data_IF_796023287655
#
_entry.id   IF_796023287655
#
_cell.length_a   1.000
_cell.length_b   1.000
_cell.length_c   1.000
_cell.angle_alpha   90.00
_cell.angle_beta   90.00
_cell.angle_gamma   90.00
#
_symmetry.space_group_name_H-M   'P 1'
#
loop_
_entity.id
_entity.type
_entity.pdbx_description
1 polymer ?
#
# COMPACT_ATOMS: atom_id res chain seq x y z
N UNK A 1 35.62 -13.76 8.15
CA UNK A 1 34.50 -13.36 8.81
C UNK A 1 33.75 -12.56 7.90
N UNK A 2 33.78 -12.46 6.98
CA UNK A 2 32.75 -11.73 6.01
C UNK A 2 31.87 -12.80 5.50
N UNK A 3 31.96 -14.22 5.26
CA UNK A 3 31.43 -15.35 4.50
C UNK A 3 30.52 -16.16 5.42
N UNK A 4 30.58 -16.09 7.06
CA UNK A 4 29.31 -16.63 8.12
C UNK A 4 28.45 -16.15 8.05
N UNK A 5 27.86 -15.01 7.77
CA UNK A 5 26.72 -14.03 7.48
C UNK A 5 25.48 -14.24 6.67
N UNK A 6 25.82 -14.96 5.40
CA UNK A 6 24.89 -14.68 4.44
C UNK A 6 24.49 -15.91 4.05
N UNK A 7 24.81 -17.42 4.94
CA UNK A 7 24.38 -18.39 5.35
C UNK A 7 23.35 -18.82 5.76
N UNK A 8 22.39 -17.95 6.13
CA UNK A 8 20.77 -18.89 6.78
C UNK A 8 19.60 -17.03 6.64
N UNK A 9 18.63 -18.20 5.89
CA UNK A 9 17.52 -17.50 4.73
C UNK A 9 16.85 -16.66 5.99
N UNK A 10 16.71 -15.94 6.52
CA UNK A 10 16.38 -14.77 7.76
C UNK A 10 16.53 -13.44 7.84
N UNK A 11 17.16 -13.05 7.17
CA UNK A 11 17.21 -11.58 7.29
C UNK A 11 17.00 -10.91 5.98
N UNK A 12 16.08 -10.42 5.53
CA UNK A 12 15.31 -9.73 4.40
C UNK A 12 14.92 -8.18 4.90
N UNK A 13 14.46 -8.73 6.44
CA UNK A 13 13.58 -7.63 7.35
C UNK A 13 15.05 -6.48 7.81
N UNK A 14 15.83 -6.71 7.79
CA UNK A 14 17.42 -5.90 8.27
C UNK A 14 17.85 -4.81 7.64
N UNK A 15 18.20 -5.49 6.21
CA UNK A 15 19.03 -4.79 5.56
C UNK A 15 18.66 -3.48 5.09
N UNK A 16 17.15 -2.95 5.48
CA UNK A 16 16.53 -1.95 5.24
C UNK A 16 16.39 -0.51 6.54
N UNK A 17 16.31 -1.38 7.78
CA UNK A 17 16.53 -0.53 8.66
C UNK A 17 17.56 0.33 8.81
N UNK A 18 18.86 -0.01 8.57
CA UNK A 18 19.59 1.03 9.29
C UNK A 18 20.16 1.78 8.00
N UNK A 19 19.35 2.56 7.55
CA UNK A 19 19.90 3.24 5.97
C UNK A 19 19.22 4.94 6.78
N UNK A 20 18.59 5.34 7.46
CA UNK A 20 18.42 6.92 7.85
C UNK A 20 18.41 7.61 9.26
N UNK A 21 20.32 7.41 9.33
CA UNK A 21 20.72 8.34 10.25
C UNK A 21 21.36 9.71 9.76
N UNK A 22 20.79 10.99 10.34
CA UNK A 22 21.54 11.94 9.32
C UNK A 22 21.29 12.40 7.87
N UNK A 23 19.97 12.81 7.28
CA UNK A 23 19.84 13.76 6.53
C UNK A 23 19.00 14.88 6.71
N UNK A 24 18.70 15.07 8.02
CA UNK A 24 17.75 16.71 8.17
C UNK A 24 16.41 16.55 7.80
N UNK A 25 15.86 15.45 8.12
CA UNK A 25 14.81 15.20 7.95
C UNK A 25 14.34 15.19 9.97
N UNK A 26 13.49 15.53 10.95
CA UNK A 26 13.61 15.12 12.30
C UNK A 26 13.30 13.41 12.33
N UNK A 27 13.35 12.81 13.45
CA UNK A 27 13.65 11.12 13.14
C UNK A 27 12.05 10.78 13.50
N UNK A 28 11.12 11.42 13.08
CA UNK A 28 9.52 11.00 13.46
C UNK A 28 8.88 10.95 12.66
N UNK A 29 9.24 10.44 11.24
CA UNK A 29 8.28 9.85 10.08
C UNK A 29 8.88 8.71 8.87
N UNK A 30 10.17 8.10 9.55
CA UNK A 30 10.17 6.88 8.88
C UNK A 30 10.43 5.45 9.82
N UNK A 31 9.57 4.88 9.82
CA UNK A 31 9.57 3.16 10.36
C UNK A 31 8.64 2.47 9.80
N UNK A 32 9.32 1.24 9.29
CA UNK A 32 8.68 0.12 8.60
C UNK A 32 7.81 0.39 7.42
N UNK A 33 8.33 0.19 6.25
CA UNK A 33 7.96 0.05 4.70
C UNK A 33 7.73 -1.72 4.78
N UNK A 34 6.13 -2.38 4.68
CA UNK A 34 5.70 -3.39 4.53
C UNK A 34 5.81 -3.66 2.92
N UNK A 35 7.08 -4.54 2.88
CA UNK A 35 7.39 -4.93 1.57
C UNK A 35 6.51 -6.01 1.56
N UNK A 36 5.16 -5.51 0.83
CA UNK A 36 4.67 -6.87 -0.20
C UNK A 36 5.80 -7.75 -1.27
N UNK A 37 6.69 -8.59 -1.07
CA UNK A 37 7.21 -9.69 -1.54
C UNK A 37 5.95 -10.63 -1.47
N UNK A 38 5.72 -10.98 -3.00
CA UNK A 38 4.93 -12.14 -2.85
C UNK A 38 6.19 -13.71 -2.49
N UNK A 39 5.16 -14.74 -2.06
CA UNK A 39 5.77 -16.00 -1.52
C UNK A 39 7.07 -16.87 -1.79
N UNK A 40 7.32 -15.92 -3.01
CA UNK A 40 8.41 -16.02 -3.88
C UNK A 40 9.70 -15.41 -4.04
N UNK A 41 9.68 -13.99 -3.09
CA UNK A 41 10.41 -13.43 -3.18
C UNK A 41 10.85 -12.46 -4.47
N UNK A 42 9.91 -12.49 -5.54
CA UNK A 42 9.96 -11.96 -6.71
C UNK A 42 9.01 -10.10 -6.87
N UNK A 43 8.64 -9.78 -6.26
CA UNK A 43 7.71 -9.20 -6.39
C UNK A 43 7.89 -7.64 -5.15
N UNK A 44 8.06 -6.34 -5.87
CA UNK A 44 8.30 -5.43 -4.26
C UNK A 44 7.54 -3.99 -5.17
N UNK A 45 6.24 -4.20 -5.04
CA UNK A 45 4.97 -3.42 -5.18
C UNK A 45 4.88 -2.20 -3.95
N UNK A 46 4.77 -0.88 -4.29
CA UNK A 46 4.76 -0.11 -2.88
C UNK A 46 3.55 0.81 -2.85
N UNK A 47 3.04 1.00 -2.05
CA UNK A 47 1.81 1.87 -1.67
C UNK A 47 2.17 3.39 -1.10
N UNK A 48 2.78 4.55 -1.34
CA UNK A 48 2.95 5.24 -0.21
C UNK A 48 2.16 6.15 1.09
N UNK A 49 1.36 5.96 0.88
CA UNK A 49 -0.07 6.34 1.51
C UNK A 49 0.30 5.71 3.09
N UNK A 50 0.36 3.97 2.83
CA UNK A 50 0.53 2.86 4.04
C UNK A 50 1.18 3.34 4.78
N UNK A 51 2.65 4.21 4.23
CA UNK A 51 3.97 4.44 5.12
C UNK A 51 3.88 5.23 6.34
N UNK A 52 2.82 6.14 6.09
CA UNK A 52 2.54 7.17 6.97
C UNK A 52 1.87 6.60 7.97
N UNK A 53 1.66 5.37 8.78
CA UNK A 53 0.78 4.71 9.76
C UNK A 53 1.36 4.17 10.95
N UNK A 54 2.60 3.32 10.64
CA UNK A 54 2.93 2.60 11.82
C UNK A 54 3.38 3.09 12.78
N UNK A 55 3.29 4.89 13.06
CA UNK A 55 3.76 5.13 14.51
C UNK A 55 2.56 5.96 15.16
N UNK A 56 1.36 5.36 14.63
CA UNK A 56 0.15 5.96 15.56
C UNK A 56 -0.95 4.44 16.37
N UNK A 57 0.17 4.14 17.12
CA UNK A 57 -0.78 2.78 17.67
C UNK A 57 -0.66 3.30 19.21
N UNK A 58 -1.40 3.71 20.33
CA UNK A 58 -1.20 3.65 21.61
C UNK A 58 -2.75 4.54 21.72
N UNK A 59 -4.13 3.31 22.18
CA UNK A 59 -4.64 3.38 23.60
C UNK A 59 -5.89 2.39 23.02
N UNK A 60 -6.40 1.75 23.98
CA UNK A 60 -6.21 1.64 25.63
C UNK A 60 -6.59 0.39 26.05
N UNK A 61 -6.60 0.06 27.28
CA UNK A 61 -7.03 -1.47 28.19
C UNK A 61 -8.84 -0.82 28.31
N UNK A 62 -9.03 -2.30 28.12
CA UNK A 62 -10.13 -2.39 28.84
C UNK A 62 -10.05 -4.09 29.50
N UNK A 63 -10.49 -4.61 31.15
CA UNK A 63 -10.22 -5.71 31.58
C UNK A 63 -11.84 -5.85 32.48
N UNK A 64 -12.35 -6.91 32.65
CA UNK A 64 -12.84 -7.26 33.63
C UNK A 64 -14.03 -8.45 32.89
N UNK A 65 -14.11 -9.77 33.59
CA UNK A 65 -14.94 -10.81 33.37
C UNK A 65 -16.47 -10.36 33.85
N UNK A 66 -17.36 -11.18 33.38
CA UNK A 66 -18.44 -11.39 34.14
C UNK A 66 -19.35 -13.06 33.59
N UNK A 67 -19.72 -13.92 34.14
CA UNK A 67 -20.03 -15.25 33.99
C UNK A 67 -21.85 -15.15 34.36
N UNK A 68 -22.64 -15.97 34.05
CA UNK A 68 -23.23 -17.32 33.91
C UNK A 68 -23.82 -17.36 32.47
N UNK A 69 -24.65 -18.64 32.94
CA UNK A 69 -25.94 -19.27 32.17
C UNK A 69 -26.85 -18.64 32.02
N UNK A 70 -28.13 -19.14 31.00
CA UNK A 70 -29.63 -19.31 31.23
C UNK A 70 -29.97 -20.75 30.25
N UNK A 71 -30.21 -21.77 30.66
CA UNK A 71 -30.98 -22.38 29.68
C UNK A 71 -32.28 -22.74 29.41
N UNK A 72 -32.39 -23.37 28.47
CA UNK A 72 -33.80 -23.06 27.68
C UNK A 72 -34.64 -24.03 28.28
N UNK A 73 -36.11 -23.78 28.64
CA UNK A 73 -37.39 -24.71 28.29
C UNK A 73 -38.68 -23.62 27.56
N UNK A 74 -39.25 -24.78 27.34
CA UNK A 74 -40.49 -24.58 26.38
C UNK A 74 -41.55 -24.20 26.74
N UNK A 75 -42.51 -23.44 26.07
CA UNK A 75 -43.88 -23.43 25.89
C UNK A 75 -44.44 -22.89 25.20
N UNK A 76 -45.15 -23.21 23.88
CA UNK A 76 -46.04 -22.35 22.71
C UNK A 76 -47.10 -21.89 23.19
N UNK A 77 -47.93 -21.31 23.42
CA UNK A 77 -49.22 -20.56 23.27
C UNK A 77 -49.47 -19.17 22.61
N UNK A 78 -50.41 -19.16 21.48
CA UNK A 78 -51.00 -18.02 20.55
C UNK A 78 -51.91 -17.11 21.23
N UNK A 79 -51.34 -16.40 21.93
CA UNK A 79 -51.89 -15.03 22.51
C UNK A 79 -51.78 -13.97 21.87
N UNK A 80 -53.15 -13.13 21.33
CA UNK A 80 -53.56 -12.06 20.53
C UNK A 80 -52.83 -10.84 21.63
N UNK A 81 -51.38 -10.81 22.11
CA UNK A 81 -50.80 -10.14 22.83
C UNK A 81 -50.64 -7.95 22.32
N UNK A 82 -51.47 -7.19 23.03
CA UNK A 82 -50.95 -6.05 23.11
C UNK A 82 -49.44 -5.72 23.72
N UNK A 83 -48.38 -6.03 22.52
CA UNK A 83 -46.90 -5.89 23.49
C UNK A 83 -46.81 -4.58 23.96
N UNK A 84 -46.31 -4.93 25.12
CA UNK A 84 -46.06 -3.29 26.04
C UNK A 84 -44.15 -3.21 25.32
N UNK A 85 -43.84 -1.74 25.08
CA UNK A 85 -42.68 -1.43 24.57
C UNK A 85 -42.34 -0.66 26.13
N UNK A 86 -40.56 -1.39 26.74
CA UNK A 86 -40.18 -0.62 27.54
C UNK A 86 -38.97 0.47 26.81
N UNK A 87 -38.40 1.19 27.48
CA UNK A 87 -37.79 2.48 26.74
C UNK A 87 -36.11 1.12 26.87
N UNK A 88 -35.65 2.06 24.76
CA UNK A 88 -34.59 0.99 24.65
C UNK A 88 -34.67 0.02 23.82
N UNK A 89 -34.08 -0.97 23.78
CA UNK A 89 -33.69 -2.46 23.39
C UNK A 89 -35.12 -3.44 23.21
N UNK A 90 -35.98 -3.19 22.07
CA UNK A 90 -37.28 -4.18 22.46
C UNK A 90 -37.10 -5.67 21.10
N UNK A 91 -37.09 -6.62 21.25
CA UNK A 91 -37.47 -7.44 20.15
C UNK A 91 -38.79 -8.54 20.46
N UNK A 92 -39.27 -7.94 19.13
CA UNK A 92 -40.70 -8.65 19.46
C UNK A 92 -41.20 -9.24 17.89
N UNK A 93 -41.52 -10.71 17.80
CA UNK A 93 -41.54 -11.23 16.69
C UNK A 93 -40.65 -11.53 15.72
N UNK A 94 -39.46 -11.39 16.10
CA UNK A 94 -38.08 -11.33 15.86
C UNK A 94 -37.87 -10.08 14.85
N UNK A 95 -38.90 -9.20 14.98
CA UNK A 95 -38.46 -7.74 14.97
C UNK A 95 -37.45 -6.94 15.74
N UNK A 96 -36.82 -6.14 15.44
CA UNK A 96 -36.09 -5.24 16.94
C UNK A 96 -36.10 -4.06 16.46
N UNK A 97 -36.50 -3.35 17.68
CA UNK A 97 -37.02 -1.77 17.62
C UNK A 97 -36.12 -1.16 18.99
N UNK A 98 -35.90 0.27 18.97
CA UNK A 98 -35.84 1.17 19.89
C UNK A 98 -36.88 1.76 20.88
N UNK A 99 -36.94 2.47 21.48
CA UNK A 99 -38.49 3.11 22.32
C UNK A 99 -37.64 4.46 23.31
N UNK A 100 -38.38 5.23 23.12
CA UNK A 100 -37.84 6.23 24.37
C UNK A 100 -38.64 6.07 26.02
N UNK A 101 -38.31 6.72 26.46
CA UNK A 101 -39.22 6.95 27.82
C UNK A 101 -39.86 6.69 28.41
N UNK A 102 -41.01 7.22 27.43
CA UNK A 102 -42.49 6.93 27.11
C UNK A 102 -42.80 5.67 25.92
N UNK A 103 -42.26 4.72 25.91
CA UNK A 103 -42.26 3.50 25.29
C UNK A 103 -42.31 3.56 23.29
N UNK A 104 -42.73 5.28 22.96
CA UNK A 104 -42.84 5.35 21.61
C UNK A 104 -41.47 4.52 20.84
N UNK A 105 -41.88 4.19 19.77
CA UNK A 105 -41.01 3.49 18.65
C UNK A 105 -40.10 4.71 18.26
N UNK A 106 -38.83 4.67 18.18
CA UNK A 106 -38.30 5.67 17.30
C UNK A 106 -38.20 5.08 15.88
N UNK A 107 -38.13 6.27 15.02
CA UNK A 107 -37.98 5.96 13.58
C UNK A 107 -36.66 6.93 12.61
N UNK A 108 -36.65 6.91 11.76
CA UNK A 108 -35.15 7.06 10.94
C UNK A 108 -34.22 6.71 11.45
N UNK A 109 -32.80 6.93 10.96
CA UNK A 109 -31.65 7.46 11.79
C UNK A 109 -31.48 7.76 13.20
N UNK A 110 -31.23 6.87 13.91
CA UNK A 110 -30.51 6.92 15.21
C UNK A 110 -29.17 6.39 15.74
N UNK A 111 -28.93 7.38 16.64
CA UNK A 111 -27.63 7.43 16.91
C UNK A 111 -27.45 6.46 18.39
N UNK A 112 -27.51 5.80 18.95
CA UNK A 112 -27.33 5.04 20.22
C UNK A 112 -26.02 4.33 20.56
N UNK A 113 -25.73 5.21 21.99
CA UNK A 113 -24.39 4.75 22.06
C UNK A 113 -23.13 4.39 21.25
N UNK A 114 -22.81 5.86 20.50
CA UNK A 114 -22.26 6.04 19.99
C UNK A 114 -22.39 5.77 18.28
N UNK A 115 -23.54 4.26 17.77
CA UNK A 115 -23.54 3.80 17.19
C UNK A 115 -24.63 4.09 16.28
N UNK A 116 -24.82 4.46 14.52
CA UNK A 116 -25.95 4.80 14.29
C UNK A 116 -26.54 3.73 13.55
N UNK A 117 -28.05 3.75 13.83
CA UNK A 117 -29.28 3.06 13.40
C UNK A 117 -30.13 3.37 12.08
N UNK A 118 -30.64 2.30 11.94
CA UNK A 118 -31.71 2.66 10.69
C UNK A 118 -33.09 1.86 11.11
N UNK A 119 -33.81 2.68 11.65
CA UNK A 119 -35.49 2.23 11.53
C UNK A 119 -36.25 2.71 10.83
N UNK A 120 -37.03 1.21 10.27
CA UNK A 120 -38.13 2.30 9.43
C UNK A 120 -39.32 2.78 9.93
N UNK A 121 -40.44 3.19 8.90
CA UNK A 121 -41.41 4.16 9.66
C UNK A 121 -42.82 3.50 10.64
N UNK A 122 -42.16 2.26 10.60
CA UNK A 122 -43.13 1.28 11.52
C UNK A 122 -41.90 1.29 13.03
N UNK A 123 -40.54 1.55 13.15
CA UNK A 123 -39.80 1.65 13.93
C UNK A 123 -39.07 0.02 13.80
N UNK A 124 -39.02 -0.22 12.91
CA UNK A 124 -38.71 -1.65 12.61
C UNK A 124 -37.13 -1.49 12.43
N UNK A 125 -35.99 -1.79 13.03
CA UNK A 125 -34.66 -2.28 12.80
C UNK A 125 -34.36 -1.82 11.41
N UNK A 126 -33.26 -1.91 10.83
CA UNK A 126 -33.38 -2.42 9.18
C UNK A 126 -31.53 -2.63 9.64
N UNK A 127 -31.61 -3.97 8.90
CA UNK A 127 -30.43 -4.67 8.26
C UNK A 127 -29.61 -4.98 7.25
N UNK A 128 -28.84 -5.39 6.88
CA UNK A 128 -28.92 -5.33 5.12
C UNK A 128 -28.27 -4.08 4.36
N UNK A 129 -28.66 -4.31 2.88
CA UNK A 129 -28.74 -2.99 2.09
C UNK A 129 -30.02 -2.38 1.81
N UNK A 130 -29.85 -1.36 2.30
CA UNK A 130 -31.43 -0.24 2.64
C UNK A 130 -30.93 1.18 1.51
N UNK A 131 -31.73 1.46 0.98
CA UNK A 131 -31.81 2.53 0.20
C UNK A 131 -32.77 3.74 0.51
N UNK A 132 -32.26 4.67 1.01
CA UNK A 132 -32.54 5.76 1.82
C UNK A 132 -32.55 7.03 1.08
N UNK A 133 -33.33 8.05 0.73
CA UNK A 133 -33.69 8.70 0.09
C UNK A 133 -32.87 8.99 -1.06
N UNK A 134 -32.93 8.12 -1.94
CA UNK A 134 -31.99 7.56 -3.00
C UNK A 134 -30.73 7.08 -3.08
N UNK A 135 -29.94 7.21 -1.63
CA UNK A 135 -28.82 6.76 -1.33
C UNK A 135 -28.85 5.43 -0.91
N UNK A 136 -27.71 4.72 -1.30
CA UNK A 136 -27.38 3.23 -0.68
C UNK A 136 -26.60 2.93 0.36
N UNK A 137 -27.02 2.46 1.69
CA UNK A 137 -27.00 1.89 2.87
C UNK A 137 -26.31 0.40 3.22
N UNK A 138 -25.48 0.60 4.13
CA UNK A 138 -26.01 -1.02 4.44
C UNK A 138 -25.51 -1.03 5.98
N UNK A 139 -26.50 -1.44 6.56
CA UNK A 139 -26.51 -2.00 8.25
C UNK A 139 -25.68 -3.73 8.23
N UNK A 140 -25.42 -3.82 9.28
CA UNK A 140 -24.50 -4.60 9.82
C UNK A 140 -25.45 -5.77 10.05
N UNK A 141 -25.56 -6.76 10.49
CA UNK A 141 -26.54 -7.87 11.03
C UNK A 141 -26.81 -7.36 12.58
N UNK A 142 -26.52 -6.79 12.96
CA UNK A 142 -26.06 -5.87 14.58
C UNK A 142 -27.31 -4.80 14.28
N UNK A 143 -27.61 -4.59 13.21
CA UNK A 143 -28.03 -3.14 13.11
C UNK A 143 -27.24 -2.13 12.78
N UNK A 144 -25.64 -1.83 13.19
CA UNK A 144 -24.68 -0.97 12.74
C UNK A 144 -24.48 -0.37 11.46
N UNK A 145 -24.39 1.28 10.99
CA UNK A 145 -24.39 1.16 10.01
C UNK A 145 -22.83 1.22 9.16
N UNK A 146 -22.60 0.72 8.02
CA UNK A 146 -21.24 0.75 7.74
C UNK A 146 -20.88 2.28 7.29
N UNK A 147 -19.99 2.15 7.82
CA UNK A 147 -18.65 3.88 7.12
C UNK A 147 -17.31 3.24 7.28
N UNK A 148 -16.95 3.84 6.14
CA UNK A 148 -15.43 3.36 5.76
C UNK A 148 -15.44 1.88 4.94
N UNK A 149 -14.00 1.35 5.06
CA UNK A 149 -14.21 -0.07 4.16
C UNK A 149 -14.29 -1.20 4.78
N UNK A 150 -15.79 -1.64 4.10
CA UNK A 150 -16.67 -2.90 5.03
C UNK A 150 -16.40 -3.98 3.91
N UNK A 151 -16.36 -5.47 4.36
CA UNK A 151 -16.36 -5.98 3.88
C UNK A 151 -17.36 -6.91 3.83
N UNK A 152 -18.21 -7.02 3.11
CA UNK A 152 -19.74 -7.66 2.94
C UNK A 152 -19.83 -9.02 1.94
N UNK A 153 -20.11 -9.88 2.84
CA UNK A 153 -19.92 -11.38 1.79
C UNK A 153 -18.47 -11.58 1.80
N UNK A 154 -17.85 -11.72 0.19
CA UNK A 154 -16.64 -11.97 -0.23
C UNK A 154 -16.12 -10.48 -1.21
N UNK A 155 -16.93 -9.65 -0.78
CA UNK A 155 -16.62 -8.27 -1.52
C UNK A 155 -16.05 -6.70 -0.14
N UNK A 156 -14.94 -6.09 -0.97
CA UNK A 156 -14.98 -4.90 0.01
C UNK A 156 -15.98 -3.82 -0.76
N UNK A 157 -16.34 -2.65 -0.07
CA UNK A 157 -17.07 -1.29 -0.38
C UNK A 157 -16.44 -0.65 0.43
N UNK A 158 -16.96 1.23 -0.21
CA UNK A 158 -16.27 2.04 0.44
C UNK A 158 -17.48 2.81 0.88
N UNK A 159 -17.69 3.04 1.97
CA UNK A 159 -19.08 4.45 2.55
C UNK A 159 -18.37 5.16 2.94
N UNK A 160 -18.74 6.61 2.80
CA UNK A 160 -18.15 7.74 3.40
C UNK A 160 -18.52 7.47 5.14
N UNK A 161 -18.37 8.56 5.48
CA UNK A 161 -18.58 9.09 7.07
C UNK A 161 -20.17 9.02 7.25
N UNK A 162 -21.28 9.52 6.50
CA UNK A 162 -22.39 9.56 6.44
C UNK A 162 -22.64 7.88 6.02
N UNK A 163 -22.07 6.84 6.07
CA UNK A 163 -23.08 5.74 5.46
C UNK A 163 -23.54 5.60 4.28
N UNK A 164 -23.19 6.61 3.62
CA UNK A 164 -23.35 6.30 2.07
C UNK A 164 -22.31 5.62 0.76
N UNK A 165 -22.69 4.60 0.37
CA UNK A 165 -21.99 4.01 -0.49
C UNK A 165 -21.14 4.68 -1.62
N UNK A 166 -20.63 4.59 -1.38
CA UNK A 166 -19.32 5.03 -3.11
C UNK A 166 -19.45 4.20 -4.11
N UNK A 167 -19.10 4.88 -5.39
CA UNK A 167 -19.74 4.36 -6.79
C UNK A 167 -18.65 4.76 -7.64
N UNK A 168 -18.73 4.00 -8.65
CA UNK A 168 -17.29 4.06 -9.59
C UNK A 168 -16.47 5.22 -9.61
N UNK A 169 -15.00 4.31 -9.76
CA UNK A 169 -14.16 5.60 -9.75
C UNK A 169 -12.84 5.71 -9.28
N UNK A 170 -11.95 6.24 -8.97
CA UNK A 170 -10.88 6.72 -7.72
C UNK A 170 -11.40 7.04 -7.05
N UNK A 171 -11.14 6.71 -5.85
CA UNK A 171 -11.54 7.19 -4.33
C UNK A 171 -10.28 6.86 -3.60
N UNK A 172 -9.69 8.20 -2.41
CA UNK A 172 -9.02 8.43 -1.51
C UNK A 172 -9.56 7.63 -0.56
N UNK A 173 -9.40 7.05 0.70
CA UNK A 173 -9.29 6.48 1.59
C UNK A 173 -8.56 6.63 2.69
N UNK A 174 -8.29 7.07 3.50
CA UNK A 174 -7.10 7.05 4.57
C UNK A 174 -5.64 7.30 4.01
N UNK A 175 -5.42 8.21 2.94
CA UNK A 175 -4.64 8.28 2.43
C UNK A 175 -4.42 7.72 0.80
N UNK A 176 -5.15 6.39 1.58
CA UNK A 176 -4.72 5.50 0.07
C UNK A 176 -5.55 5.48 -1.18
N UNK A 177 -4.88 4.96 -1.90
CA UNK A 177 -6.01 4.73 -3.32
C UNK A 177 -6.97 3.66 -3.53
N UNK A 178 -8.47 3.68 -3.88
CA UNK A 178 -8.77 2.35 -4.24
C UNK A 178 -9.90 2.71 -5.73
N UNK A 179 -9.64 2.15 -6.45
CA UNK A 179 -10.63 1.77 -7.40
C UNK A 179 -11.68 1.00 -7.34
N UNK A 180 -12.91 1.71 -7.57
CA UNK A 180 -14.75 1.12 -7.23
C UNK A 180 -15.09 1.19 -8.62
N UNK A 181 -16.04 -0.53 -9.17
CA UNK A 181 -17.07 -0.23 -10.26
C UNK A 181 -18.24 0.26 -9.64
N UNK A 182 -19.17 -0.13 -10.88
CA UNK A 182 -20.41 0.58 -11.04
C UNK A 182 -20.96 0.23 -9.91
N UNK A 183 -20.77 -1.27 -9.13
CA UNK A 183 -21.70 -1.54 -8.21
C UNK A 183 -20.63 -1.30 -7.06
N UNK A 184 -20.03 -0.10 -6.58
CA UNK A 184 -19.00 0.35 -4.95
C UNK A 184 -18.00 -0.27 -5.13
N UNK A 185 -18.03 -1.66 -5.69
CA UNK A 185 -17.18 -2.84 -5.25
C UNK A 185 -15.75 -2.45 -5.66
N UNK A 186 -14.60 -2.68 -4.46
CA UNK A 186 -13.32 -2.04 -4.78
C UNK A 186 -12.69 -3.42 -5.47
N UNK A 187 -12.09 -2.55 -6.47
CA UNK A 187 -11.18 -4.04 -7.47
C UNK A 187 -9.94 -3.73 -6.85
N UNK A 188 -9.67 -5.48 -6.97
CA UNK A 188 -8.13 -5.89 -6.54
C UNK A 188 -7.63 -6.12 -8.09
N UNK A 189 -6.56 -6.55 -8.14
CA UNK A 189 -5.42 -6.97 -9.49
C UNK A 189 -5.13 -5.88 -10.55
N UNK A 190 -5.00 -6.52 -11.61
CA UNK A 190 -4.50 -5.44 -12.30
C UNK A 190 -6.45 -5.24 -12.97
N UNK A 191 -6.18 -3.85 -13.66
CA UNK A 191 -7.02 -3.34 -13.68
C UNK A 191 -7.02 -2.30 -15.54
N UNK A 192 -7.98 -2.32 -16.12
CA UNK A 192 -7.29 -0.96 -17.12
C UNK A 192 -8.09 -0.38 -16.95
N UNK A 193 -8.34 1.14 -16.95
CA UNK A 193 -8.64 2.53 -16.48
C UNK A 193 -8.60 3.11 -17.54
N UNK A 194 -9.43 3.75 -18.19
CA UNK A 194 -9.19 5.41 -18.82
C UNK A 194 -7.71 4.83 -19.84
N UNK A 195 -7.50 4.03 -20.94
CA UNK A 195 -6.51 3.72 -21.22
C UNK A 195 -5.14 3.19 -20.59
N UNK A 196 -4.77 3.42 -19.76
CA UNK A 196 -3.98 3.15 -18.70
C UNK A 196 -4.26 1.74 -17.76
N UNK A 197 -3.14 1.47 -17.66
CA UNK A 197 -3.25 0.02 -16.54
C UNK A 197 -2.36 0.38 -14.88
N UNK A 198 -3.29 -0.27 -13.88
CA UNK A 198 -2.94 0.17 -12.56
C UNK A 198 -2.96 -1.61 -11.84
N UNK A 199 -2.31 -1.86 -10.78
CA UNK A 199 -2.29 -2.66 -10.06
C UNK A 199 -3.16 -2.47 -8.70
N UNK A 200 -3.62 -3.07 -8.42
CA UNK A 200 -4.64 -2.71 -6.93
C UNK A 200 -4.18 -4.32 -5.88
N UNK A 201 -3.49 -4.12 -4.66
CA UNK A 201 -3.06 -5.14 -3.79
C UNK A 201 -4.41 -5.74 -3.32
N UNK A 202 -4.15 -6.70 -2.76
CA UNK A 202 -5.40 -7.64 -2.32
C UNK A 202 -6.19 -7.12 -1.26
N UNK A 203 -5.98 -6.14 -1.09
CA UNK A 203 -6.99 -5.01 0.13
C UNK A 203 -7.32 -4.09 -0.65
N UNK A 204 -7.39 -3.78 -1.93
CA UNK A 204 -7.85 -2.76 -3.00
C UNK A 204 -7.13 -1.88 -2.88
N UNK A 205 -5.72 -1.75 -2.18
CA UNK A 205 -5.05 -0.09 -2.86
C UNK A 205 -4.32 -0.19 -3.56
N UNK A 206 -4.23 0.76 -4.54
CA UNK A 206 -3.17 1.14 -5.46
C UNK A 206 -1.97 0.96 -5.19
N UNK A 207 -1.23 0.10 -5.89
CA UNK A 207 0.06 0.26 -6.07
C UNK A 207 0.60 1.93 -6.75
N UNK A 208 1.69 2.48 -5.94
CA UNK A 208 1.89 3.26 -6.42
C UNK A 208 3.38 3.64 -6.95
N UNK A 209 4.19 2.72 -6.50
CA UNK A 209 5.45 2.35 -7.29
C UNK A 209 6.18 1.37 -7.05
N UNK A 210 7.32 0.88 -7.94
CA UNK A 210 7.98 -0.33 -7.80
C UNK A 210 7.66 -1.25 -8.95
N UNK A 211 7.98 -2.30 -9.00
CA UNK A 211 7.93 -3.62 -9.57
C UNK A 211 7.01 -5.01 -9.05
N UNK A 212 6.05 -5.33 -10.13
CA UNK A 212 5.43 -6.49 -9.88
C UNK A 212 5.11 -7.28 -11.40
N UNK A 213 5.77 -8.56 -10.90
CA UNK A 213 5.51 -9.48 -11.92
C UNK A 213 6.78 -8.75 -12.96
N UNK A 214 6.33 -8.72 -14.24
CA UNK A 214 6.60 -8.47 -15.16
C UNK A 214 6.36 -6.28 -15.88
N UNK A 215 5.74 -5.91 -14.46
CA UNK A 215 5.17 -4.95 -14.71
C UNK A 215 6.20 -3.99 -14.21
N UNK A 216 6.39 -2.55 -14.56
CA UNK A 216 7.20 -1.51 -13.98
C UNK A 216 5.60 -0.52 -13.32
N UNK A 217 5.73 -0.15 -12.36
CA UNK A 217 4.64 0.87 -11.61
C UNK A 217 5.69 1.95 -11.31
N UNK A 218 4.87 3.21 -12.53
CA UNK A 218 5.37 4.59 -11.95
C UNK A 218 4.72 5.21 -11.09
N UNK A 219 5.56 6.23 -9.93
CA UNK A 219 5.02 7.34 -9.26
C UNK A 219 3.79 7.95 -9.17
N UNK A 220 2.68 7.43 -9.88
CA UNK A 220 1.27 7.82 -10.34
C UNK A 220 0.17 6.33 -10.31
N UNK A 221 1.17 5.42 -9.98
CA UNK A 221 0.28 3.79 -10.20
C UNK A 221 0.24 3.35 -11.40
N UNK A 222 0.61 3.99 -12.52
CA UNK A 222 0.77 3.37 -14.39
C UNK A 222 1.82 2.34 -13.93
N UNK A 223 1.43 1.78 -14.74
CA UNK A 223 2.00 0.40 -15.35
C UNK A 223 2.43 0.10 -16.13
N UNK A 224 3.53 -0.43 -16.47
CA UNK A 224 4.76 -0.19 -17.48
C UNK A 224 5.16 -1.76 -17.88
N UNK A 225 4.86 -2.13 -19.18
CA UNK A 225 5.45 -3.75 -19.16
C UNK A 225 7.08 -3.12 -19.11
N UNK A 226 8.05 -4.22 -18.63
CA UNK A 226 9.71 -4.04 -18.71
C UNK A 226 9.68 -5.01 -20.11
N UNK A 227 10.55 -4.48 -20.43
CA UNK A 227 11.19 -4.62 -21.77
C UNK A 227 12.43 -5.40 -22.05
N UNK A 228 11.92 -6.78 -20.78
CA UNK A 228 13.64 -7.56 -20.87
C UNK A 228 13.86 -8.41 -21.82
N UNK A 229 13.12 -7.96 -23.09
CA UNK A 229 13.61 -9.06 -24.33
C UNK A 229 15.65 -9.13 -24.48
N UNK A 230 15.94 -10.25 -24.75
CA UNK A 230 17.13 -10.57 -24.84
C UNK A 230 17.70 -10.68 -26.38
N UNK A 231 17.92 -9.74 -26.87
CA UNK A 231 18.43 -9.51 -28.37
C UNK A 231 19.72 -9.78 -29.35
N UNK A 232 20.79 -10.05 -27.95
CA UNK A 232 22.18 -10.04 -28.11
C UNK A 232 23.08 -8.92 -27.69
N UNK A 233 22.31 -7.47 -28.10
CA UNK A 233 22.90 -6.30 -27.97
C UNK A 233 22.54 -5.90 -26.47
N UNK A 234 23.63 -6.33 -25.43
CA UNK A 234 23.38 -6.17 -24.05
C UNK A 234 23.12 -4.59 -23.64
N UNK A 235 23.67 -4.17 -24.62
CA UNK A 235 23.82 -2.49 -24.26
C UNK A 235 22.62 -1.89 -24.64
N UNK A 236 22.33 -2.23 -25.42
CA UNK A 236 20.40 -1.71 -26.40
C UNK A 236 19.33 -2.23 -25.35
N UNK A 237 19.42 -4.00 -24.48
CA UNK A 237 18.68 -4.63 -23.79
C UNK A 237 18.52 -3.81 -22.63
N UNK A 238 19.65 -3.54 -21.88
CA UNK A 238 19.52 -2.56 -20.96
C UNK A 238 19.30 -1.30 -20.65
N UNK A 239 19.55 -0.52 -21.66
CA UNK A 239 18.92 0.93 -22.52
C UNK A 239 17.64 0.71 -22.16
N UNK A 240 17.06 -0.01 -22.83
CA UNK A 240 15.74 0.25 -23.25
C UNK A 240 14.45 -0.09 -21.94
N UNK A 241 15.45 -0.96 -20.87
CA UNK A 241 14.57 -0.99 -19.62
C UNK A 241 15.25 0.15 -18.92
N UNK A 242 16.24 1.03 -18.68
CA UNK A 242 16.50 2.39 -18.00
C UNK A 242 15.95 3.34 -18.75
N UNK A 243 15.73 3.52 -19.79
CA UNK A 243 14.83 4.12 -20.62
C UNK A 243 13.07 4.59 -19.56
N UNK A 244 12.50 3.27 -19.78
CA UNK A 244 11.67 3.05 -19.04
C UNK A 244 11.95 3.15 -17.36
N UNK A 245 12.87 3.11 -16.19
CA UNK A 245 13.16 3.43 -15.05
C UNK A 245 13.17 4.87 -15.06
N UNK A 246 13.78 5.66 -15.85
CA UNK A 246 13.56 7.03 -16.06
C UNK A 246 12.45 7.89 -16.45
N UNK A 247 11.83 7.19 -17.27
CA UNK A 247 9.96 7.42 -17.35
C UNK A 247 9.20 7.09 -16.22
N UNK A 248 9.16 6.31 -15.30
CA UNK A 248 9.15 5.99 -14.33
C UNK A 248 9.18 6.93 -12.36
N UNK A 249 10.25 7.03 -12.87
CA UNK A 249 10.95 8.17 -12.14
C UNK A 249 10.20 9.26 -11.86
N UNK A 250 9.67 9.49 -13.35
CA UNK A 250 9.19 11.10 -13.61
C UNK A 250 9.45 12.26 -13.48
N UNK A 251 11.21 11.82 -14.12
CA UNK A 251 12.26 12.78 -14.20
C UNK A 251 11.58 14.19 -15.01
N UNK A 252 10.82 13.92 -16.16
CA UNK A 252 10.23 15.49 -16.99
C UNK A 252 9.40 16.13 -16.10
N UNK A 253 8.79 15.86 -15.11
CA UNK A 253 8.02 16.76 -14.00
C UNK A 253 9.06 17.74 -13.76
N UNK A 254 8.31 19.44 -14.09
CA UNK A 254 8.91 20.24 -13.39
C UNK A 254 8.95 21.11 -12.39
N UNK A 255 7.44 19.78 -11.15
CA UNK A 255 7.59 19.92 -10.24
C UNK A 255 8.11 19.45 -9.36
N UNK A 256 9.18 18.09 -9.46
CA UNK A 256 10.03 17.75 -8.70
C UNK A 256 11.58 18.65 -8.80
N UNK A 257 11.70 18.38 -7.53
CA UNK A 257 13.22 18.40 -7.27
C UNK A 257 14.15 17.43 -7.68
N UNK A 258 15.46 17.76 -7.89
CA UNK A 258 16.01 16.82 -7.98
C UNK A 258 16.43 15.44 -7.47
N UNK A 259 16.77 15.83 -5.90
CA UNK A 259 16.69 14.47 -5.26
C UNK A 259 15.31 13.92 -4.95
N UNK A 260 14.47 14.52 -5.44
CA UNK A 260 13.09 13.36 -5.86
C UNK A 260 13.43 12.72 -7.13
N UNK A 261 13.24 13.34 -8.31
CA UNK A 261 13.34 12.40 -9.52
C UNK A 261 14.51 11.56 -9.45
N UNK A 262 15.76 12.15 -9.05
CA UNK A 262 16.98 10.24 -8.68
C UNK A 262 16.74 9.66 -7.56
N UNK A 263 16.15 10.08 -6.45
CA UNK A 263 15.42 9.17 -5.18
C UNK A 263 14.93 8.24 -5.66
N UNK A 264 13.48 8.70 -6.89
CA UNK A 264 12.52 7.88 -7.17
C UNK A 264 13.42 6.70 -8.49
N UNK A 265 14.75 7.09 -9.01
CA UNK A 265 15.07 6.28 -9.48
C UNK A 265 16.07 4.88 -9.24
N UNK A 266 16.70 5.41 -8.36
CA UNK A 266 17.18 4.56 -7.33
C UNK A 266 16.52 3.30 -6.56
N UNK A 267 15.29 3.94 -5.90
CA UNK A 267 14.47 2.96 -5.76
C UNK A 267 14.03 2.30 -6.48
N UNK A 268 13.94 2.40 -7.78
CA UNK A 268 13.20 1.43 -9.06
C UNK A 268 15.03 0.46 -9.22
N UNK A 269 16.20 1.23 -9.42
CA UNK A 269 16.67 0.38 -9.59
C UNK A 269 16.95 -0.94 -8.46
N UNK A 270 16.65 -0.18 -7.32
CA UNK A 270 16.73 -1.02 -5.62
C UNK A 270 15.74 -2.27 -6.07
N UNK A 271 15.00 -2.04 -6.26
CA UNK A 271 13.41 -3.31 -6.82
C UNK A 271 13.90 -3.90 -8.07
N UNK A 272 14.77 -3.60 -8.95
CA UNK A 272 15.68 -4.46 -9.72
C UNK A 272 16.55 -5.68 -8.96
N UNK A 273 17.46 -4.93 -8.17
CA UNK A 273 18.65 -5.82 -7.40
C UNK A 273 18.23 -6.82 -6.52
N UNK A 274 16.63 -6.24 -5.88
CA UNK A 274 16.16 -7.42 -4.69
C UNK A 274 15.44 -8.53 -5.73
N UNK A 275 15.34 -8.55 -7.22
CA UNK A 275 14.86 -9.28 -8.17
C UNK A 275 15.88 -10.39 -8.65
N UNK A 276 17.61 -9.92 -8.10
CA UNK A 276 18.71 -10.34 -8.40
C UNK A 276 19.16 -11.65 -7.56
N UNK A 277 19.97 -12.67 -7.96
CA UNK A 277 21.11 -13.25 -7.10
C UNK A 277 22.42 -12.52 -7.27
N UNK A 278 22.32 -12.18 -6.11
CA UNK A 278 24.04 -11.04 -5.62
C UNK A 278 25.05 -12.16 -5.35
N UNK A 279 25.74 -12.13 -6.61
CA UNK A 279 27.12 -12.78 -7.08
C UNK A 279 28.01 -12.11 -7.75
N UNK A 280 29.38 -12.63 -7.93
CA UNK A 280 30.80 -12.86 -8.09
C UNK A 280 30.69 -13.43 -9.14
N UNK A 281 29.89 -15.06 -9.49
CA UNK A 281 29.78 -15.74 -10.24
C UNK A 281 28.81 -15.56 -11.99
N UNK A 282 29.23 -15.10 -12.92
CA UNK A 282 29.11 -14.69 -14.10
C UNK A 282 30.06 -13.59 -14.95
N UNK A 283 29.32 -12.88 -15.93
CA UNK A 283 30.28 -12.18 -16.60
C UNK A 283 29.14 -10.94 -16.84
N UNK A 284 28.04 -10.95 -16.12
CA UNK A 284 26.91 -9.83 -16.30
C UNK A 284 26.99 -8.81 -14.56
N UNK A 285 27.06 -9.71 -14.34
CA UNK A 285 27.35 -8.73 -12.50
C UNK A 285 27.60 -7.50 -12.15
N UNK A 286 28.52 -7.21 -12.84
CA UNK A 286 28.99 -5.87 -12.33
C UNK A 286 28.24 -4.67 -13.54
N UNK A 287 27.31 -4.94 -14.77
CA UNK A 287 26.95 -4.39 -15.60
C UNK A 287 25.06 -3.89 -15.17
N UNK A 288 24.76 -3.07 -15.97
CA UNK A 288 23.48 -2.78 -15.90
C UNK A 288 22.44 -3.79 -16.60
N UNK A 289 23.24 -5.18 -17.49
CA UNK A 289 22.78 -5.77 -18.41
C UNK A 289 22.27 -7.01 -17.39
N UNK A 290 23.00 -7.38 -16.04
CA UNK A 290 22.90 -7.70 -14.97
C UNK A 290 21.84 -7.87 -14.49
N UNK A 291 21.57 -6.55 -14.05
CA UNK A 291 20.59 -5.97 -13.11
C UNK A 291 19.18 -5.76 -13.58
N UNK A 292 19.24 -5.47 -14.97
CA UNK A 292 18.06 -5.42 -15.30
C UNK A 292 17.30 -6.47 -16.35
N UNK A 293 18.09 -7.41 -16.77
CA UNK A 293 17.99 -8.58 -18.05
C UNK A 293 18.09 -10.41 -17.26
N UNK A 294 19.63 -10.05 -16.54
CA UNK A 294 20.22 -11.40 -16.27
C UNK A 294 19.68 -11.60 -15.10
N UNK A 295 19.03 -11.27 -14.20
CA UNK A 295 18.99 -11.18 -12.68
C UNK A 295 20.37 -11.31 -11.74
N UNK A 296 21.70 -10.93 -12.44
CA UNK A 296 22.39 -11.30 -11.61
C UNK A 296 23.26 -9.69 -10.96
N UNK A 297 23.70 -9.35 -9.99
CA UNK A 297 24.56 -8.34 -9.53
C UNK A 297 25.42 -8.33 -8.41
N UNK A 298 26.11 -7.11 -8.33
CA UNK A 298 27.15 -6.21 -7.79
C UNK A 298 26.78 -5.09 -6.87
N UNK A 299 27.41 -4.84 -6.36
CA UNK A 299 27.22 -3.19 -5.64
C UNK A 299 28.01 -2.59 -7.13
N UNK A 300 28.54 -2.72 -8.02
CA UNK A 300 29.58 -1.97 -8.84
C UNK A 300 27.97 -2.22 -9.82
N UNK A 301 27.42 -3.00 -10.49
CA UNK A 301 26.13 -3.50 -11.12
C UNK A 301 25.30 -2.75 -11.12
N UNK A 302 24.62 -2.58 -9.86
CA UNK A 302 23.51 -1.71 -8.67
C UNK A 302 24.03 -0.03 -9.81
N UNK A 303 24.96 -0.07 -8.79
CA UNK A 303 25.72 1.35 -9.62
C UNK A 303 25.72 1.78 -10.89
N UNK A 304 26.20 1.05 -11.40
CA UNK A 304 26.21 1.07 -13.15
C UNK A 304 24.61 1.61 -13.67
N UNK A 305 24.03 0.32 -13.33
CA UNK A 305 22.71 0.32 -13.56
C UNK A 305 22.17 1.76 -13.13
N UNK A 306 21.76 2.24 -11.64
CA UNK A 306 21.34 3.42 -11.72
C UNK A 306 22.01 4.38 -12.50
N UNK A 307 23.74 4.75 -12.96
CA UNK A 307 24.36 5.58 -13.68
C UNK A 307 23.84 5.95 -15.19
N UNK A 308 23.25 4.51 -15.46
CA UNK A 308 23.00 4.78 -17.13
C UNK A 308 21.05 4.82 -17.20
N UNK A 309 20.46 5.12 -16.23
CA UNK A 309 19.36 5.74 -15.93
C UNK A 309 19.92 7.23 -15.67
N UNK A 310 20.74 7.76 -15.09
CA UNK A 310 20.81 8.96 -14.50
C UNK A 310 21.33 10.09 -15.69
N UNK A 311 22.66 8.90 -17.05
CA UNK A 311 22.96 9.31 -17.78
C UNK A 311 21.74 10.13 -18.51
N UNK A 312 20.64 8.59 -19.10
CA UNK A 312 19.24 8.73 -19.65
C UNK A 312 18.60 10.50 -19.34
N UNK A 313 18.60 10.31 -17.53
CA UNK A 313 17.88 11.73 -17.24
C UNK A 313 18.63 13.07 -17.37
N UNK A 314 19.76 13.26 -18.23
CA UNK A 314 20.59 13.96 -17.83
C UNK A 314 21.66 14.98 -16.99
N UNK A 315 22.01 13.73 -15.98
CA UNK A 315 23.08 14.37 -15.13
C UNK A 315 23.70 13.76 -15.36
N UNK A 316 25.03 14.64 -14.71
CA UNK A 316 26.59 14.40 -14.82
C UNK A 316 26.68 13.28 -13.36
N UNK A 317 27.25 12.41 -13.27
CA UNK A 317 27.55 11.54 -12.01
C UNK A 317 28.78 10.99 -12.18
N UNK A 318 29.33 10.09 -11.14
CA UNK A 318 30.84 9.56 -10.52
C UNK A 318 30.51 8.31 -9.96
N UNK A 319 31.31 7.74 -11.15
CA UNK A 319 30.97 5.79 -9.42
C UNK A 319 32.53 6.16 -8.56
N UNK A 320 31.98 5.97 -7.25
CA UNK A 320 33.06 5.90 -6.39
C UNK A 320 32.92 4.71 -5.99
N UNK A 321 34.21 4.06 -5.74
CA UNK A 321 34.96 2.95 -5.60
C UNK A 321 35.18 1.75 -6.94
N UNK A 322 34.45 2.70 -7.55
CA UNK A 322 34.65 1.63 -9.24
C UNK A 322 36.29 0.86 -9.03
N UNK A 323 35.63 -0.82 -9.06
CA UNK A 323 36.60 -1.43 -9.39
C UNK A 323 37.56 -2.14 -7.57
N UNK A 324 36.84 -1.98 -6.99
CA UNK A 324 37.26 -1.64 -5.09
C UNK A 324 36.58 -2.75 -4.95
N UNK A 325 36.54 -3.77 -3.69
CA UNK A 325 36.06 -4.54 -3.15
C UNK A 325 35.20 -3.95 -1.74
N UNK A 326 35.17 -2.57 -1.74
CA UNK A 326 34.02 -2.06 -1.19
C UNK A 326 32.58 -1.64 -1.54
N UNK A 327 31.85 -0.96 -0.53
CA UNK A 327 30.94 -0.21 -1.66
C UNK A 327 30.98 0.33 -2.20
N UNK A 328 29.91 0.50 -3.31
CA UNK A 328 30.06 1.32 -4.66
C UNK A 328 28.66 1.93 -4.63
N UNK A 329 29.27 3.47 -4.76
CA UNK A 329 27.55 4.68 -4.90
C UNK A 329 28.21 5.60 -6.42
N UNK A 330 27.26 6.08 -6.18
CA UNK A 330 27.47 7.64 -7.57
C UNK A 330 27.14 8.87 -6.44
N UNK A 331 28.34 9.80 -6.88
CA UNK A 331 28.18 11.08 -6.77
C UNK A 331 27.85 11.82 -7.96
N UNK A 332 27.13 12.94 -7.79
CA UNK A 332 26.42 13.71 -8.57
C UNK A 332 25.97 15.36 -8.12
N UNK A 333 25.45 16.05 -9.00
CA UNK A 333 24.79 17.40 -8.55
C UNK A 333 23.48 17.08 -8.86
N UNK A 334 22.83 18.08 -7.58
CA UNK A 334 21.00 17.99 -7.82
C UNK A 334 20.51 19.14 -7.17
N UNK A 335 19.99 19.50 -7.78
CA UNK A 335 19.38 21.27 -7.38
C UNK A 335 20.68 22.26 -6.74
N UNK A 336 21.75 22.19 -7.60
CA UNK A 336 22.69 23.02 -7.20
C UNK A 336 24.14 22.74 -6.08
N UNK A 337 23.59 21.54 -5.61
CA UNK A 337 24.56 20.84 -4.59
C UNK A 337 25.05 19.85 -5.08
N UNK A 338 26.23 19.42 -4.03
CA UNK A 338 26.75 18.20 -4.20
C UNK A 338 25.93 17.09 -3.38
N UNK A 339 25.95 15.51 -4.07
CA UNK A 339 24.83 14.57 -3.21
C UNK A 339 25.73 13.13 -4.01
N UNK A 340 24.88 12.49 -2.66
CA UNK A 340 24.83 10.80 -3.31
C UNK A 340 23.53 10.05 -4.09
N UNK A 341 23.59 9.16 -4.85
CA UNK A 341 22.28 8.48 -5.11
C UNK A 341 23.51 6.61 -5.10
N UNK A 342 22.32 5.64 -4.69
CA UNK A 342 22.94 4.53 -4.35
C UNK A 342 21.81 3.63 -5.03
N UNK A 343 21.79 2.45 -6.00
CA UNK A 343 21.47 1.72 -7.15
C UNK A 343 21.27 0.53 -5.92
N UNK A 344 21.60 0.53 -5.28
CA UNK A 344 21.15 -1.15 -4.53
C UNK A 344 20.44 -1.26 -3.04
N UNK A 345 20.56 -0.19 -2.54
CA UNK A 345 19.72 0.30 -1.35
C UNK A 345 18.88 1.39 -1.59
N UNK A 346 18.82 2.26 -2.56
CA UNK A 346 17.96 3.04 -3.34
C UNK A 346 17.60 4.44 -2.28
N UNK A 347 19.38 4.87 -1.97
CA UNK A 347 19.34 6.44 -1.03
C UNK A 347 19.67 6.98 -1.84
N UNK A 348 19.49 8.02 -1.25
CA UNK A 348 19.53 9.65 -1.86
C UNK A 348 20.07 10.75 -0.70
N UNK A 349 20.83 11.46 -1.54
CA UNK A 349 20.96 12.76 0.20
C UNK A 349 22.43 13.78 -0.50
N UNK A 350 21.98 14.64 0.38
CA UNK A 350 22.83 15.77 -0.23
C UNK A 350 24.18 15.14 0.69
N UNK A 351 25.45 16.07 0.21
CA UNK A 351 27.02 15.50 1.57
C UNK A 351 27.38 14.53 1.10
N UNK A 352 27.93 13.68 1.81
CA UNK A 352 28.81 12.28 2.04
C UNK A 352 28.02 11.24 2.29
N UNK A 353 28.19 9.97 1.55
CA UNK A 353 27.41 8.84 1.16
C UNK A 353 27.45 8.66 3.03
N UNK A 354 26.38 7.17 3.58
CA UNK A 354 26.77 7.02 4.67
C UNK A 354 27.27 6.17 5.64
N UNK A 355 28.67 6.16 4.34
CA UNK A 355 29.20 4.52 4.61
C UNK A 355 31.03 5.37 4.66
N UNK A 356 31.05 6.89 4.25
CA UNK A 356 31.95 7.79 4.08
C UNK A 356 32.29 8.84 5.40
N UNK A 357 31.51 8.31 6.38
CA UNK A 357 31.53 8.58 7.99
C UNK A 357 32.70 8.02 8.75
#
# INVERSE_FOLDING_TARGET
MVEIFYKKRILLSWIIVFAFVFCGATASQVEAAEVITSNNGDDFAICWAKYNEELNLKTGDVNSDVEENVDSEYSEEEDNEEYEFYEGWNTVEGKTYYCDDSGNKLTGFQTIEDITYYFDEQGVMQTGWTVINGNKYYFQESGEMAVGITKIKKKNYLFNKKGVLQKKGFRTYDKAKYYLNKNGVIQTGFKKIDGNRYYFMKDGVMADCGLYKNYMIAYNGKCYKIPNKKTGDKDADAKRVAKLVAKCSGYKNKKLKDIEKVGRAAVIVSAFCARCKYTSEGTDYRTPYGVFIKKEYTCAGATRALGLVLTIMHYKWTHVNENQYTHQWIKLKMDGKKGFADGQVGWVGYGKHPVDR
#
